data_IF_730269035661
#
_entry.id   IF_730269035661
#
_cell.length_a   1.000
_cell.length_b   1.000
_cell.length_c   1.000
_cell.angle_alpha   90.00
_cell.angle_beta   90.00
_cell.angle_gamma   90.00
#
_symmetry.space_group_name_H-M   'P 1'
#
loop_
_entity.id
_entity.type
_entity.pdbx_description
1 polymer ?
#
# COMPACT_ATOMS: atom_id res chain seq x y z
N UNK A 1 6.00 -14.99 15.54
CA UNK A 1 5.53 -13.89 16.14
C UNK A 1 5.31 -13.30 15.33
N UNK A 2 3.89 -12.94 15.09
CA UNK A 2 3.24 -11.75 13.99
C UNK A 2 3.47 -10.83 13.50
N UNK A 3 3.74 -10.30 12.70
CA UNK A 3 4.44 -8.79 12.04
C UNK A 3 2.92 -7.92 12.30
N UNK A 4 3.83 -7.18 12.80
CA UNK A 4 2.50 -5.73 13.26
C UNK A 4 2.12 -4.97 12.34
N UNK A 5 1.08 -4.94 11.54
CA UNK A 5 0.44 -4.39 10.38
C UNK A 5 -0.36 -3.56 10.94
N UNK A 6 -0.46 -2.20 10.36
CA UNK A 6 -1.39 -1.46 10.30
C UNK A 6 -1.75 -0.59 9.20
N UNK A 7 -3.16 -0.15 8.97
CA UNK A 7 -3.46 0.25 7.39
C UNK A 7 -4.56 1.03 8.35
N UNK A 8 -4.41 2.24 7.50
CA UNK A 8 -5.18 3.33 7.71
C UNK A 8 -5.31 4.13 6.55
N UNK A 9 -6.39 5.29 5.90
CA UNK A 9 -7.03 5.73 5.19
C UNK A 9 -7.01 7.57 5.81
N UNK A 10 -6.68 8.44 4.79
CA UNK A 10 -6.30 9.63 5.02
C UNK A 10 -7.44 10.19 3.70
N UNK A 11 -7.83 11.61 4.00
CA UNK A 11 -7.57 12.53 2.91
C UNK A 11 -7.08 13.53 2.88
N UNK A 12 -5.93 14.13 1.97
CA UNK A 12 -4.71 14.85 2.18
C UNK A 12 -4.50 15.36 0.83
N UNK A 13 -4.15 17.02 1.06
CA UNK A 13 -3.42 17.79 0.15
C UNK A 13 -1.99 17.40 0.03
N UNK A 14 -1.54 17.04 -0.72
CA UNK A 14 0.29 17.03 -0.83
C UNK A 14 0.29 18.18 -1.47
N UNK A 15 1.14 18.97 -0.63
CA UNK A 15 1.93 20.35 -1.48
C UNK A 15 3.42 20.45 -1.54
N UNK A 16 3.90 19.18 -0.42
CA UNK A 16 5.39 18.91 -0.68
C UNK A 16 5.53 17.72 -0.60
N UNK A 17 6.03 17.16 -1.89
CA UNK A 17 6.29 14.93 -1.50
C UNK A 17 7.56 14.81 -1.19
N UNK A 18 8.39 15.96 -1.31
CA UNK A 18 9.65 15.17 -0.46
C UNK A 18 9.75 15.61 0.92
N UNK A 19 9.25 16.59 1.09
CA UNK A 19 9.16 16.94 2.71
C UNK A 19 8.08 15.62 3.46
N UNK A 20 7.05 15.26 3.03
CA UNK A 20 5.88 14.33 3.15
C UNK A 20 6.64 12.48 2.94
N UNK A 21 7.66 12.27 2.14
CA UNK A 21 8.53 11.40 1.68
C UNK A 21 9.61 11.17 2.79
N UNK A 22 10.42 12.12 3.35
CA UNK A 22 11.80 12.48 4.40
C UNK A 22 10.47 12.13 5.39
N UNK A 23 9.02 12.48 5.78
CA UNK A 23 8.70 12.87 7.52
C UNK A 23 8.01 11.32 7.60
N UNK A 24 7.43 10.41 6.80
CA UNK A 24 7.39 9.04 6.86
C UNK A 24 8.64 8.27 7.17
N UNK A 25 9.72 8.51 6.32
CA UNK A 25 11.03 7.86 6.67
C UNK A 25 11.29 7.88 7.82
N UNK A 26 11.69 9.57 8.55
CA UNK A 26 12.03 9.57 10.20
C UNK A 26 10.95 8.94 11.12
N UNK A 27 9.57 8.79 10.56
CA UNK A 27 8.33 8.49 11.76
C UNK A 27 8.63 6.65 11.73
N UNK A 28 8.88 6.50 10.76
CA UNK A 28 9.05 4.68 10.69
C UNK A 28 10.09 4.39 11.33
N UNK A 29 11.25 4.97 10.79
CA UNK A 29 12.61 4.83 12.00
C UNK A 29 12.23 4.96 13.47
N UNK A 30 11.88 6.25 13.48
CA UNK A 30 11.18 6.78 15.22
C UNK A 30 10.74 5.78 16.12
N UNK A 31 9.55 5.00 15.22
CA UNK A 31 8.51 4.05 15.39
C UNK A 31 8.91 2.63 15.40
N UNK A 32 9.50 2.42 14.80
CA UNK A 32 10.26 0.79 15.01
C UNK A 32 10.66 0.11 16.10
N UNK A 33 9.95 -0.80 16.33
CA UNK A 33 9.65 -1.67 17.91
C UNK A 33 10.63 -2.74 17.72
N UNK A 34 11.26 -3.23 16.67
CA UNK A 34 12.11 -4.59 16.44
C UNK A 34 13.17 -5.16 15.55
N UNK A 35 14.53 -4.52 16.25
CA UNK A 35 15.64 -4.95 15.73
C UNK A 35 15.71 -5.56 14.64
N UNK A 36 15.66 -7.17 14.75
CA UNK A 36 15.49 -8.34 14.47
C UNK A 36 14.25 -8.26 12.68
N UNK A 37 13.56 -7.78 12.90
CA UNK A 37 12.35 -7.39 11.74
C UNK A 37 12.76 -6.28 10.84
N UNK A 38 12.16 -6.64 9.80
CA UNK A 38 12.39 -5.36 8.70
C UNK A 38 10.72 -4.80 9.15
N UNK A 39 11.20 -3.32 8.93
CA UNK A 39 10.11 -2.26 8.96
C UNK A 39 9.65 -0.87 7.51
N UNK A 40 8.89 -0.93 7.83
CA UNK A 40 8.26 0.46 6.75
C UNK A 40 7.38 0.69 7.40
N UNK A 41 7.24 2.42 6.67
CA UNK A 41 5.71 3.27 6.26
C UNK A 41 5.77 3.99 5.16
N UNK A 42 4.65 2.88 4.45
CA UNK A 42 4.67 3.16 2.88
C UNK A 42 3.23 4.06 2.80
N UNK A 43 3.23 5.43 2.17
CA UNK A 43 2.25 6.02 1.94
C UNK A 43 1.87 5.59 0.21
N UNK A 44 0.30 5.27 0.06
CA UNK A 44 0.01 5.23 -1.32
C UNK A 44 -1.34 5.83 -2.00
N UNK A 45 -1.63 5.96 -3.09
CA UNK A 45 -2.87 6.43 -3.35
C UNK A 45 -3.97 5.37 -3.33
N UNK A 46 -4.42 5.90 -2.36
CA UNK A 46 -5.96 4.74 -1.71
C UNK A 46 -6.68 4.47 -3.29
N UNK A 47 -7.10 5.79 -4.12
CA UNK A 47 -7.85 5.25 -5.17
C UNK A 47 -7.57 4.22 -6.21
N UNK A 48 -6.29 3.40 -5.87
CA UNK A 48 -5.83 2.47 -6.33
C UNK A 48 -5.63 1.08 -5.77
N UNK A 49 -7.17 1.00 -4.33
CA UNK A 49 -6.58 0.11 -3.50
C UNK A 49 -8.54 -0.48 -4.00
N UNK A 50 -8.29 -1.81 -3.69
CA UNK A 50 -9.95 -2.48 -4.11
C UNK A 50 -10.21 -3.22 -2.81
N UNK A 51 -10.04 -2.19 -1.61
CA UNK A 51 -10.45 -2.69 -0.13
C UNK A 51 -9.59 -3.08 0.86
N UNK A 52 -9.68 -3.33 1.85
CA UNK A 52 -8.81 -3.79 3.27
C UNK A 52 -8.19 -5.01 2.90
N UNK A 53 -8.86 -6.23 2.42
CA UNK A 53 -8.54 -7.61 2.17
C UNK A 53 -7.53 -7.62 0.87
N UNK A 54 -7.64 -6.40 -0.18
CA UNK A 54 -6.47 -6.58 -1.15
C UNK A 54 -5.26 -5.83 -0.76
N UNK A 55 -5.25 -4.77 0.06
CA UNK A 55 -3.91 -4.15 0.37
C UNK A 55 -3.25 -4.87 1.40
N UNK A 56 -3.64 -5.58 2.19
CA UNK A 56 -3.24 -6.67 3.48
C UNK A 56 -2.56 -7.94 2.47
N UNK A 57 -3.49 -8.68 1.46
CA UNK A 57 -2.91 -9.24 0.97
C UNK A 57 -1.31 -8.89 0.76
N UNK A 58 -1.51 -7.72 -0.39
CA UNK A 58 0.02 -6.90 -0.53
C UNK A 58 1.09 -7.37 -0.10
N UNK A 59 0.25 -6.67 1.49
CA UNK A 59 1.53 -6.06 2.60
C UNK A 59 2.03 -7.85 3.09
N UNK A 60 1.03 -8.74 3.23
CA UNK A 60 1.72 -10.15 3.40
C UNK A 60 2.51 -10.56 2.73
N UNK A 61 1.98 -10.67 0.83
CA UNK A 61 3.11 -10.96 -0.10
C UNK A 61 4.37 -10.25 0.23
N UNK A 62 4.15 -8.62 0.54
CA UNK A 62 5.67 -8.17 0.39
C UNK A 62 6.64 -9.00 1.44
N UNK A 63 6.09 -8.93 2.50
CA UNK A 63 6.45 -9.61 3.66
C UNK A 63 6.91 -10.96 4.01
N UNK A 64 6.30 -11.56 2.97
CA UNK A 64 6.58 -12.98 2.83
C UNK A 64 7.91 -13.08 1.69
N UNK A 65 7.52 -12.17 0.70
CA UNK A 65 9.01 -11.90 -0.58
C UNK A 65 9.91 -11.86 0.39
N UNK A 66 10.35 -10.81 1.30
CA UNK A 66 11.90 -10.58 1.83
C UNK A 66 12.32 -11.89 2.62
N UNK A 67 11.11 -12.39 3.44
CA UNK A 67 11.39 -13.25 4.60
C UNK A 67 12.03 -14.79 3.32
N UNK A 68 12.13 -14.84 2.19
CA UNK A 68 12.22 -15.36 1.31
C UNK A 68 13.19 -15.12 0.32
N UNK A 69 13.66 -14.26 0.60
CA UNK A 69 14.68 -13.63 -0.51
C UNK A 69 14.67 -13.28 -1.81
N UNK A 70 13.15 -13.34 -2.33
CA UNK A 70 12.29 -13.71 -3.67
C UNK A 70 12.03 -11.75 -3.74
N UNK A 71 11.95 -11.40 -2.90
CA UNK A 71 11.82 -9.49 -3.46
C UNK A 71 11.98 -9.04 -4.69
N UNK A 72 11.52 -8.18 -5.10
CA UNK A 72 11.71 -7.50 -6.65
C UNK A 72 12.77 -6.03 -5.82
N UNK A 73 11.77 -5.54 -4.77
CA UNK A 73 12.43 -3.97 -4.21
C UNK A 73 13.39 -4.37 -3.41
N UNK A 74 14.05 -3.22 -3.16
CA UNK A 74 15.34 -2.80 -2.46
C UNK A 74 14.83 -3.05 -0.86
N UNK A 75 13.63 -2.34 -0.65
CA UNK A 75 12.81 -1.54 0.52
C UNK A 75 11.84 -2.66 0.62
N UNK A 76 10.90 -2.80 1.89
CA UNK A 76 9.74 -3.49 2.22
C UNK A 76 8.56 -2.49 1.86
N UNK A 77 8.94 -1.06 1.61
CA UNK A 77 7.84 -0.10 1.37
C UNK A 77 7.52 -0.17 0.01
N UNK A 78 8.64 -0.29 -1.14
CA UNK A 78 8.68 -0.18 -2.13
C UNK A 78 8.26 -1.66 -2.90
N UNK A 79 8.49 -2.43 -1.88
CA UNK A 79 7.87 -4.35 -2.52
C UNK A 79 5.94 -4.15 -2.07
N UNK A 80 5.71 -3.74 -1.15
CA UNK A 80 4.27 -3.07 -0.67
C UNK A 80 3.57 -2.83 -1.87
N UNK A 81 4.19 -1.42 -2.21
CA UNK A 81 4.22 -0.55 -3.25
C UNK A 81 3.86 -1.78 -4.93
N UNK A 82 4.84 -2.44 -4.92
CA UNK A 82 4.79 -3.44 -6.19
C UNK A 82 3.84 -4.08 -6.19
N UNK A 83 3.53 -5.21 -5.09
CA UNK A 83 2.49 -6.31 -5.08
C UNK A 83 0.88 -5.72 -5.07
N UNK A 84 0.98 -4.47 -4.06
CA UNK A 84 -0.73 -3.23 -4.06
C UNK A 84 -0.50 -3.12 -5.86
N UNK A 85 0.56 -2.87 -6.46
CA UNK A 85 0.27 -2.56 -7.84
C UNK A 85 -0.21 -3.26 -8.65
N UNK A 86 0.24 -4.31 -8.69
CA UNK A 86 -0.02 -5.38 -10.05
C UNK A 86 0.84 -5.32 -10.55
N UNK A 87 2.51 -4.56 -10.23
CA UNK A 87 3.27 -4.46 -11.13
C UNK A 87 4.66 -5.32 -10.42
N UNK A 88 5.53 -5.44 -11.82
CA UNK A 88 6.97 -6.12 -11.51
C UNK A 88 7.97 -4.89 -11.27
N UNK A 89 7.56 -3.80 -11.93
CA UNK A 89 8.38 -2.29 -12.22
C UNK A 89 7.91 -0.91 -11.44
N UNK A 90 8.92 -1.19 -10.69
CA UNK A 90 8.76 0.25 -9.72
C UNK A 90 8.24 1.31 -10.22
N UNK A 91 8.63 1.71 -11.10
CA UNK A 91 8.22 3.04 -11.73
C UNK A 91 6.77 3.10 -12.45
N UNK A 92 6.52 2.41 -12.93
CA UNK A 92 5.10 1.40 -13.10
C UNK A 92 4.09 1.73 -11.50
N UNK A 93 4.24 0.89 -10.68
CA UNK A 93 4.13 0.79 -9.65
C UNK A 93 3.66 2.18 -9.10
N UNK A 94 4.92 3.07 -9.12
CA UNK A 94 4.94 4.38 -8.22
C UNK A 94 3.55 5.28 -9.71
N UNK A 95 3.36 4.94 -10.75
CA UNK A 95 2.46 5.88 -11.47
C UNK A 95 1.14 5.73 -11.00
N UNK A 96 0.81 4.66 -10.13
CA UNK A 96 -0.46 3.98 -10.59
C UNK A 96 -0.69 4.38 -8.68
N UNK A 97 0.22 3.92 -8.07
CA UNK A 97 0.10 4.01 -6.20
C UNK A 97 1.22 5.13 -5.66
N UNK A 98 1.83 5.66 -6.21
CA UNK A 98 2.79 6.72 -5.60
C UNK A 98 2.02 7.71 -5.56
N UNK A 99 2.24 8.67 -4.26
CA UNK A 99 1.98 10.01 -4.01
C UNK A 99 2.10 11.00 -5.23
N UNK A 100 1.28 11.83 -5.59
CA UNK A 100 0.91 12.99 -6.35
C UNK A 100 0.78 14.27 -5.82
N UNK A 101 1.16 15.33 -6.30
CA UNK A 101 0.80 16.81 -5.93
C UNK A 101 -0.91 16.68 -5.63
N UNK A 102 -1.29 17.58 -4.73
CA UNK A 102 -2.77 17.73 -5.13
C UNK A 102 -3.75 17.32 -3.62
N UNK A 103 -4.92 17.46 -4.37
CA UNK A 103 -5.63 16.46 -3.54
C UNK A 103 -5.56 15.02 -3.86
N UNK A 104 -5.29 14.52 -2.55
CA UNK A 104 -5.46 12.88 -2.85
C UNK A 104 -5.89 12.02 -1.30
N UNK A 105 -6.45 11.09 -2.36
CA UNK A 105 -6.62 9.68 -0.92
C UNK A 105 -5.35 8.55 -0.67
N UNK A 106 -5.32 9.13 0.64
CA UNK A 106 -4.10 8.06 1.13
C UNK A 106 -4.36 7.33 2.00
N UNK A 107 -3.83 6.27 1.32
CA UNK A 107 -3.35 4.30 2.42
C UNK A 107 -2.14 4.69 2.69
N UNK A 108 -2.14 4.54 3.86
CA UNK A 108 -1.07 4.65 5.09
C UNK A 108 -0.71 3.13 5.35
N UNK A 109 0.41 2.38 5.42
CA UNK A 109 1.02 0.69 5.56
C UNK A 109 1.73 1.38 6.79
N UNK A 110 1.95 0.66 7.80
CA UNK A 110 3.01 0.68 8.63
C UNK A 110 3.51 -0.56 8.73
N UNK A 111 4.15 -1.47 9.15
CA UNK A 111 4.81 -2.84 9.14
C UNK A 111 6.35 -2.37 10.61
N UNK A 112 5.44 -2.85 11.34
CA UNK A 112 6.57 -3.85 12.50
C UNK A 112 6.82 -2.25 13.39
N UNK A 113 6.28 -0.95 13.09
CA UNK A 113 6.11 0.28 14.11
C UNK A 113 5.17 0.29 15.32
N UNK A 114 5.13 0.59 16.02
CA UNK A 114 4.40 1.04 17.39
C UNK A 114 3.44 1.79 16.92
N UNK A 115 1.81 1.43 17.78
CA UNK A 115 0.91 2.04 17.80
C UNK A 115 0.94 3.57 17.35
N UNK A 116 1.53 4.49 17.99
CA UNK A 116 1.70 5.56 17.98
C UNK A 116 2.02 6.24 16.73
N UNK A 117 2.95 5.51 15.55
CA UNK A 117 2.50 5.81 14.35
C UNK A 117 1.80 6.81 13.79
N UNK A 118 0.52 5.86 14.31
CA UNK A 118 -0.60 6.57 13.80
C UNK A 118 -1.20 7.45 14.22
N UNK A 119 -0.88 8.18 15.13
CA UNK A 119 -0.89 9.57 15.86
C UNK A 119 -0.44 10.60 15.28
N UNK A 120 0.88 9.99 14.89
CA UNK A 120 1.83 11.22 14.55
C UNK A 120 1.66 11.34 12.83
N UNK A 121 0.84 10.21 12.49
CA UNK A 121 0.49 10.61 10.91
C UNK A 121 -0.83 11.86 11.24
N UNK A 122 -1.77 11.13 11.84
CA UNK A 122 -2.76 12.30 12.07
C UNK A 122 -2.50 13.59 12.06
N UNK A 123 -1.27 13.97 12.64
CA UNK A 123 -0.92 15.02 13.30
C UNK A 123 -0.24 15.70 11.89
N UNK A 124 0.11 15.06 10.96
CA UNK A 124 0.71 15.79 9.30
C UNK A 124 -0.63 15.31 8.44
N UNK A 125 -1.71 13.97 8.42
CA UNK A 125 -2.64 14.36 7.17
C UNK A 125 -4.09 14.36 7.53
N UNK A 126 -3.90 14.97 9.01
CA UNK A 126 -5.28 15.27 9.54
C UNK A 126 -6.10 14.03 9.96
N UNK A 127 -7.23 13.84 10.11
CA UNK A 127 -8.56 12.58 10.73
C UNK A 127 -8.17 11.56 9.59
N UNK A 128 -8.42 10.27 10.27
CA UNK A 128 -8.21 8.74 9.76
C UNK A 128 -9.50 8.94 9.13
N UNK A 129 -9.73 8.37 7.78
CA UNK A 129 -10.49 8.10 6.98
C UNK A 129 -10.41 7.30 6.02
N UNK A 130 -11.14 5.80 6.59
CA UNK A 130 -10.87 4.38 6.05
C UNK A 130 -11.82 3.95 5.06
N UNK A 131 -12.70 5.13 4.51
CA UNK A 131 -13.41 4.55 3.92
C UNK A 131 -12.66 5.11 2.20
N UNK A 132 -11.83 5.90 2.66
CA UNK A 132 -10.85 5.48 1.10
C UNK A 132 -10.29 4.69 0.65
N UNK A 133 -10.35 3.78 1.75
CA UNK A 133 -9.61 2.76 1.13
C UNK A 133 -10.40 1.52 0.66
N UNK A 134 -12.04 1.97 0.70
CA UNK A 134 -13.29 1.16 -0.04
C UNK A 134 -13.02 1.29 -1.57
N UNK A 135 -13.65 0.18 -2.27
CA UNK A 135 -13.07 0.22 -3.35
C UNK A 135 -14.01 1.04 -4.01
N UNK A 136 -13.57 2.01 -5.04
CA UNK A 136 -14.07 2.74 -5.85
C UNK A 136 -14.34 2.11 -7.38
N UNK A 137 -14.91 1.14 -7.68
CA UNK A 137 -15.29 0.50 -8.86
C UNK A 137 -14.83 1.45 -10.84
N UNK A 138 -15.18 2.13 -10.45
CA UNK A 138 -15.23 2.95 -11.47
C UNK A 138 -13.50 3.43 -11.83
N UNK A 139 -13.17 3.93 -11.00
CA UNK A 139 -11.36 4.63 -10.50
C UNK A 139 -10.60 3.21 -10.73
N UNK A 140 -10.94 2.10 -10.31
CA UNK A 140 -10.21 0.66 -10.20
C UNK A 140 -10.37 0.19 -11.94
N UNK A 141 -11.54 -0.21 -12.10
CA UNK A 141 -11.55 -0.34 -13.90
C UNK A 141 -10.51 0.66 -15.16
N UNK A 142 -10.62 2.16 -14.33
CA UNK A 142 -10.06 2.47 -15.07
C UNK A 142 -8.61 2.52 -15.03
N UNK A 143 -8.21 2.38 -13.69
CA UNK A 143 -6.49 2.29 -13.51
C UNK A 143 -6.01 1.12 -14.42
N UNK A 144 -6.75 0.13 -13.90
CA UNK A 144 -6.29 -2.09 -13.73
C UNK A 144 -6.62 -1.99 -15.34
N UNK A 145 -7.65 -1.14 -16.16
CA UNK A 145 -8.12 -1.81 -17.17
C UNK A 145 -8.78 -3.00 -17.53
N UNK A 146 -9.78 -2.89 -16.14
CA UNK A 146 -10.48 -3.77 -15.96
C UNK A 146 -11.60 -4.55 -16.92
N UNK A 147 -12.00 -5.28 -17.20
CA UNK A 147 -12.94 -5.97 -17.99
C UNK A 147 -13.94 -6.33 -17.18
N UNK A 148 -15.72 -6.41 -17.86
CA UNK A 148 -16.91 -6.87 -17.14
C UNK A 148 -16.27 -8.36 -17.17
N UNK A 149 -16.24 -8.99 -18.10
CA UNK A 149 -15.82 -10.42 -17.99
C UNK A 149 -14.71 -10.82 -16.94
N UNK A 150 -13.55 -9.81 -16.15
CA UNK A 150 -12.87 -10.67 -15.33
C UNK A 150 -13.60 -10.12 -13.90
N UNK A 151 -14.73 -9.53 -14.01
CA UNK A 151 -15.67 -9.69 -12.84
C UNK A 151 -16.72 -10.09 -12.48
N UNK A 152 -17.05 -10.81 -13.80
CA UNK A 152 -17.96 -11.93 -12.97
C UNK A 152 -17.20 -12.92 -13.12
N UNK A 153 -15.83 -13.58 -13.58
CA UNK A 153 -15.25 -14.31 -12.93
C UNK A 153 -14.66 -14.72 -11.44
N UNK A 154 -14.30 -13.54 -10.99
CA UNK A 154 -13.98 -13.38 -9.77
C UNK A 154 -15.26 -12.83 -8.26
N UNK A 155 -16.17 -12.48 -9.00
CA UNK A 155 -17.45 -12.00 -8.03
C UNK A 155 -17.47 -10.53 -7.42
N UNK A 156 -16.12 -10.35 -7.32
CA UNK A 156 -15.88 -8.81 -6.93
C UNK A 156 -14.21 -8.33 -7.38
N UNK A 157 -14.39 -7.09 -7.12
CA UNK A 157 -13.10 -6.32 -8.08
C UNK A 157 -11.56 -6.48 -6.59
N UNK A 158 -12.29 -6.54 -5.26
CA UNK A 158 -11.36 -7.07 -4.37
C UNK A 158 -10.52 -8.43 -4.68
N UNK A 159 -11.30 -9.67 -4.80
CA UNK A 159 -11.33 -10.83 -5.36
C UNK A 159 -10.58 -10.86 -6.25
N UNK A 160 -10.43 -10.20 -7.53
CA UNK A 160 -9.99 -10.11 -8.34
C UNK A 160 -8.26 -9.57 -8.07
N UNK A 161 -8.47 -8.54 -7.64
CA UNK A 161 -6.82 -7.62 -6.93
C UNK A 161 -6.22 -8.47 -6.10
N UNK A 162 -6.72 -9.45 -5.40
CA UNK A 162 -6.17 -10.20 -4.35
C UNK A 162 -5.51 -11.28 -5.22
N UNK A 163 -6.41 -11.99 -6.27
CA UNK A 163 -6.07 -12.67 -6.95
C UNK A 163 -4.54 -12.71 -8.29
N UNK A 164 -4.27 -11.33 -8.96
CA UNK A 164 -3.38 -10.72 -9.63
C UNK A 164 -2.58 -10.74 -8.58
N UNK A 165 -2.76 -9.85 -7.59
CA UNK A 165 -1.31 -10.24 -6.42
C UNK A 165 -0.77 -10.94 -6.19
N UNK A 166 -1.62 -12.25 -6.42
CA UNK A 166 -0.95 -13.75 -5.85
C UNK A 166 -0.14 -14.31 -7.04
N UNK A 167 -0.73 -14.38 -8.20
CA UNK A 167 -0.25 -14.29 -9.40
C UNK A 167 1.24 -13.49 -9.69
N UNK A 168 1.61 -12.33 -9.43
CA UNK A 168 3.24 -12.11 -9.46
C UNK A 168 3.86 -12.79 -8.86
N UNK A 169 3.54 -13.92 -8.17
CA UNK A 169 4.49 -14.59 -7.37
C UNK A 169 4.99 -15.80 -8.45
N UNK A 170 3.89 -16.58 -9.32
CA UNK A 170 3.85 -17.50 -9.96
C UNK A 170 4.95 -17.45 -11.16
N UNK A 171 4.73 -15.95 -11.80
CA UNK A 171 5.57 -15.46 -13.20
C UNK A 171 7.08 -15.50 -12.66
N UNK A 172 7.64 -16.47 -12.16
CA UNK A 172 8.86 -16.79 -12.00
C UNK A 172 9.74 -16.75 -13.48
#
# INVERSE_FOLDING_TARGET
MENNIQIVGFKFKVDNLDYLLKTSNELSAKYYINPSKMYALQLLNADAIAGYDHILNAVIHAINAFERGENIAKDLGLEICLRASLQRQISKALTIMGLKKGEMNICAVSVNCNEKIIDALEEILGNRDNSVIDPDMDKLKEIYDISETELEIYGSIENLMIEKTAMLILEV
#
